data_IF_079373349047
#
_entry.id   IF_079373349047
#
_cell.length_a   1.000
_cell.length_b   1.000
_cell.length_c   1.000
_cell.angle_alpha   90.00
_cell.angle_beta   90.00
_cell.angle_gamma   90.00
#
_symmetry.space_group_name_H-M   'P 1'
#
loop_
_entity.id
_entity.type
_entity.pdbx_description
1 polymer ?
#
# COMPACT_ATOMS: atom_id res chain seq x y z
N UNK A 1 3.81 11.93 -14.62
CA UNK A 1 3.65 10.71 -15.09
C UNK A 1 4.77 9.71 -15.13
N UNK A 2 5.60 9.78 -16.45
CA UNK A 2 6.70 8.76 -16.85
C UNK A 2 7.83 8.51 -15.34
N UNK A 3 8.16 9.27 -15.01
CA UNK A 3 9.94 9.04 -14.21
C UNK A 3 9.57 8.09 -13.10
N UNK A 4 8.08 8.58 -12.08
CA UNK A 4 8.13 7.56 -10.85
C UNK A 4 7.57 6.25 -11.44
N UNK A 5 6.82 5.54 -12.69
CA UNK A 5 6.54 4.63 -13.05
C UNK A 5 7.57 3.73 -13.67
N UNK A 6 8.61 4.34 -14.34
CA UNK A 6 9.79 3.57 -15.05
C UNK A 6 10.49 3.51 -13.58
N UNK A 7 11.09 4.15 -12.54
CA UNK A 7 11.72 3.64 -11.42
C UNK A 7 11.12 2.54 -11.09
N UNK A 8 10.02 2.83 -10.28
CA UNK A 8 9.17 1.73 -9.96
C UNK A 8 8.98 -0.14 -10.64
N UNK A 9 9.19 0.13 -11.95
CA UNK A 9 9.04 -1.16 -12.79
C UNK A 9 10.34 -1.77 -12.98
N UNK A 10 11.57 -0.72 -13.07
CA UNK A 10 12.90 -0.93 -13.21
C UNK A 10 13.07 -1.72 -11.88
N UNK A 11 12.84 -1.01 -10.81
CA UNK A 11 13.22 -1.97 -9.39
C UNK A 11 12.25 -3.37 -9.01
N UNK A 12 11.39 -3.13 -9.45
CA UNK A 12 10.70 -4.60 -9.36
C UNK A 12 11.91 -5.54 -9.64
N UNK A 13 12.25 -5.32 -11.14
CA UNK A 13 13.41 -6.58 -11.09
C UNK A 13 14.73 -6.38 -10.62
N UNK A 14 15.31 -5.35 -10.32
CA UNK A 14 16.15 -4.91 -9.56
C UNK A 14 16.61 -5.62 -8.30
N UNK A 15 15.07 -5.56 -7.34
CA UNK A 15 14.96 -6.09 -6.03
C UNK A 15 14.14 -7.37 -6.23
N UNK A 16 13.91 -8.05 -7.25
CA UNK A 16 13.02 -9.16 -7.32
C UNK A 16 13.40 -10.07 -6.36
N UNK A 17 14.40 -10.57 -6.06
CA UNK A 17 14.92 -11.67 -4.96
C UNK A 17 14.23 -11.22 -3.76
N UNK A 18 14.39 -10.51 -2.98
CA UNK A 18 14.23 -9.73 -1.96
C UNK A 18 12.53 -9.86 -1.94
N UNK A 19 12.11 -9.09 -2.96
CA UNK A 19 10.47 -9.07 -3.32
C UNK A 19 10.09 -10.73 -3.17
N UNK A 20 10.31 -11.76 -4.14
CA UNK A 20 10.13 -13.33 -4.01
C UNK A 20 10.49 -13.65 -2.51
N UNK A 21 11.10 -13.67 -2.11
CA UNK A 21 11.78 -14.34 -0.56
C UNK A 21 10.39 -14.03 0.50
N UNK A 22 9.65 -12.40 0.03
CA UNK A 22 8.69 -12.30 1.19
C UNK A 22 7.48 -12.91 0.69
N UNK A 23 7.42 -13.22 -1.04
CA UNK A 23 6.20 -14.22 -1.31
C UNK A 23 5.89 -15.45 -0.78
N UNK A 24 7.94 -16.22 -1.26
CA UNK A 24 8.07 -17.70 -0.51
C UNK A 24 7.19 -17.37 0.43
N UNK A 25 7.40 -16.38 1.60
CA UNK A 25 6.62 -16.64 2.99
C UNK A 25 5.56 -16.43 3.07
N UNK A 26 4.88 -16.13 2.68
CA UNK A 26 3.55 -15.61 2.26
C UNK A 26 2.91 -16.73 1.86
N UNK A 27 3.23 -17.12 0.80
CA UNK A 27 2.61 -18.43 0.19
C UNK A 27 2.92 -19.60 0.89
N UNK A 28 4.36 -19.99 1.54
CA UNK A 28 3.85 -20.98 2.74
C UNK A 28 2.67 -20.72 3.40
N UNK A 29 2.96 -19.54 3.99
CA UNK A 29 1.85 -19.86 4.83
C UNK A 29 0.62 -20.43 4.58
N UNK A 30 -0.06 -19.35 3.45
CA UNK A 30 -1.11 -19.75 2.75
C UNK A 30 -1.57 -20.91 2.05
N UNK A 31 -0.60 -21.69 1.45
CA UNK A 31 -0.68 -23.35 1.40
C UNK A 31 -0.69 -24.13 2.38
N UNK A 32 -0.03 -24.07 3.06
CA UNK A 32 -0.23 -24.57 4.53
C UNK A 32 -1.87 -24.69 5.37
N UNK A 33 -2.24 -23.17 5.32
CA UNK A 33 -3.55 -22.90 6.04
C UNK A 33 -4.86 -23.66 4.96
N UNK A 34 -4.50 -23.41 3.97
CA UNK A 34 -5.29 -24.11 2.38
C UNK A 34 -5.57 -25.18 2.11
N UNK A 35 -4.31 -25.95 2.70
CA UNK A 35 -4.28 -27.14 2.23
C UNK A 35 -4.93 -28.01 3.84
N UNK A 36 -4.64 -27.17 5.22
CA UNK A 36 -5.36 -27.77 6.43
C UNK A 36 -7.17 -27.83 6.10
N UNK A 37 -7.22 -26.74 5.76
CA UNK A 37 -8.63 -26.78 5.43
C UNK A 37 -9.38 -27.64 4.24
N UNK A 38 -8.41 -28.13 3.62
CA UNK A 38 -9.31 -28.85 2.35
C UNK A 38 -8.87 -30.03 2.89
N UNK A 39 -8.06 -30.49 4.03
CA UNK A 39 -8.12 -31.87 4.85
C UNK A 39 -9.09 -31.85 5.77
N UNK A 40 -9.14 -30.59 6.25
CA UNK A 40 -10.88 -31.08 7.07
C UNK A 40 -11.99 -30.90 6.29
N UNK A 41 -12.36 -29.86 5.12
CA UNK A 41 -13.25 -30.66 3.92
C UNK A 41 -13.22 -32.06 3.66
N UNK A 42 -12.51 -32.11 3.60
CA UNK A 42 -12.01 -33.96 3.21
C UNK A 42 -12.74 -34.54 4.52
N UNK A 43 -12.43 -34.45 5.31
CA UNK A 43 -12.19 -35.49 6.58
C UNK A 43 -14.22 -35.37 6.98
N UNK A 44 -14.63 -33.95 7.23
CA UNK A 44 -16.17 -33.90 7.26
C UNK A 44 -16.79 -34.14 6.37
N UNK A 45 -16.51 -34.45 4.93
CA UNK A 45 -17.64 -34.38 4.00
C UNK A 45 -17.70 -33.18 3.00
N UNK A 46 -17.79 -31.95 3.91
CA UNK A 46 -17.59 -30.55 3.29
C UNK A 46 -16.74 -30.15 2.32
N UNK A 47 -16.51 -31.00 1.42
CA UNK A 47 -15.52 -30.98 0.53
C UNK A 47 -15.52 -29.87 -0.72
N UNK A 48 -15.78 -28.43 -0.17
CA UNK A 48 -16.06 -27.02 -1.67
C UNK A 48 -14.96 -26.12 -1.40
N UNK A 49 -15.11 -25.49 -2.52
CA UNK A 49 -13.85 -24.31 -2.89
C UNK A 49 -14.35 -23.36 -1.71
N UNK A 50 -15.17 -23.44 -1.37
CA UNK A 50 -16.21 -22.01 -0.04
C UNK A 50 -14.96 -22.33 1.34
N UNK A 51 -15.27 -23.78 1.41
CA UNK A 51 -14.36 -24.21 2.79
C UNK A 51 -12.38 -24.36 3.00
N UNK A 52 -12.31 -24.27 1.23
CA UNK A 52 -11.22 -24.32 1.23
C UNK A 52 -10.50 -22.76 1.57
N UNK A 53 -11.55 -21.88 0.89
CA UNK A 53 -11.21 -20.69 1.26
C UNK A 53 -11.03 -19.73 2.47
N UNK A 54 -11.22 -20.71 3.50
CA UNK A 54 -11.26 -20.03 5.05
C UNK A 54 -10.18 -20.08 5.28
N UNK A 55 -8.78 -20.77 4.99
CA UNK A 55 -7.85 -20.60 4.97
C UNK A 55 -6.95 -19.68 4.79
N UNK A 56 -7.83 -18.45 4.03
CA UNK A 56 -7.33 -17.34 3.78
C UNK A 56 -7.37 -16.12 5.19
N UNK A 57 -8.77 -16.61 6.14
CA UNK A 57 -8.42 -15.74 7.27
C UNK A 57 -7.31 -15.89 8.16
N UNK A 58 -6.47 -17.59 8.15
CA UNK A 58 -5.27 -17.39 9.43
C UNK A 58 -3.64 -17.13 8.15
N UNK A 59 -3.86 -17.09 7.15
CA UNK A 59 -2.65 -16.68 6.10
C UNK A 59 -3.18 -15.00 5.66
N UNK A 60 -3.85 -14.05 6.36
CA UNK A 60 -3.89 -12.98 6.22
C UNK A 60 -2.67 -12.02 6.53
N UNK A 61 -2.63 -12.44 7.94
CA UNK A 61 -1.60 -11.63 8.87
C UNK A 61 -0.04 -11.77 8.06
N UNK A 62 0.20 -13.19 7.26
CA UNK A 62 1.30 -13.30 7.00
C UNK A 62 1.49 -11.77 5.38
N UNK A 63 -0.20 -12.32 4.69
CA UNK A 63 0.10 -11.15 3.89
C UNK A 63 0.45 -9.32 4.28
N UNK A 64 -0.19 -9.18 5.43
CA UNK A 64 0.90 -7.82 5.91
C UNK A 64 2.11 -7.81 6.07
N UNK A 65 3.05 -8.85 5.78
CA UNK A 65 4.20 -8.75 6.04
C UNK A 65 4.67 -8.76 4.28
N UNK A 66 4.14 -9.10 3.53
CA UNK A 66 4.01 -9.08 2.30
C UNK A 66 4.18 -7.72 1.58
N UNK A 67 2.83 -7.50 1.99
CA UNK A 67 2.25 -5.39 1.64
C UNK A 67 3.06 -4.94 2.32
N UNK A 68 3.62 -4.68 3.45
CA UNK A 68 4.86 -3.82 3.74
C UNK A 68 5.93 -3.71 2.89
N UNK A 69 6.46 -5.07 2.90
CA UNK A 69 7.86 -5.28 1.88
C UNK A 69 8.08 -4.89 1.01
N UNK A 70 6.68 -5.22 -0.14
CA UNK A 70 6.38 -4.42 -1.02
C UNK A 70 6.56 -3.11 -1.28
N UNK A 71 5.70 -2.45 -0.30
CA UNK A 71 5.80 -1.10 0.04
C UNK A 71 7.22 -0.29 0.15
N UNK A 72 7.93 -0.91 1.21
CA UNK A 72 9.21 -0.20 1.78
C UNK A 72 10.22 -0.99 0.28
N UNK A 73 10.04 -1.57 -0.34
CA UNK A 73 10.98 -1.84 -1.49
C UNK A 73 10.65 -1.39 -2.34
N UNK A 74 9.48 -1.29 -3.32
CA UNK A 74 8.79 -0.26 -4.24
C UNK A 74 8.74 0.94 -4.45
N UNK A 75 8.39 1.35 -3.09
CA UNK A 75 7.39 2.31 -3.03
C UNK A 75 8.22 3.49 -2.44
N UNK A 76 8.31 2.88 -1.45
CA UNK A 76 9.76 3.95 -0.54
C UNK A 76 10.62 3.87 -0.78
N UNK A 77 11.31 2.99 -1.53
CA UNK A 77 12.80 2.90 -2.10
C UNK A 77 14.34 2.34 -1.17
N UNK A 78 13.31 1.90 -0.15
CA UNK A 78 14.04 1.89 1.05
C UNK A 78 14.73 0.15 0.94
N UNK A 79 16.02 -0.07 1.45
CA UNK A 79 16.81 -1.38 1.24
C UNK A 79 16.40 -1.67 2.80
N UNK A 80 15.49 -2.96 3.54
CA UNK A 80 15.27 -3.47 4.68
C UNK A 80 15.45 -4.78 4.51
N UNK A 81 15.75 -5.34 5.70
CA UNK A 81 16.17 -6.75 5.84
C UNK A 81 14.57 -7.49 5.72
N UNK A 82 14.53 -7.88 5.04
CA UNK A 82 12.89 -8.74 4.27
C UNK A 82 12.52 -9.42 5.45
N UNK A 83 13.28 -10.37 6.15
CA UNK A 83 12.43 -11.36 7.18
C UNK A 83 11.85 -10.80 8.59
N UNK A 84 13.09 -9.37 8.91
CA UNK A 84 13.09 -8.84 10.25
C UNK A 84 11.62 -8.10 9.80
N UNK A 85 10.96 -7.27 8.46
CA UNK A 85 10.48 -6.82 8.23
C UNK A 85 9.15 -7.40 7.95
N UNK A 86 8.95 -8.06 7.06
CA UNK A 86 7.54 -9.63 7.28
C UNK A 86 7.66 -9.75 8.64
N UNK A 87 8.20 -10.68 9.15
CA UNK A 87 7.78 -10.69 10.34
C UNK A 87 7.47 -10.18 12.03
N UNK A 88 7.88 -8.58 11.85
CA UNK A 88 7.65 -7.45 12.42
C UNK A 88 6.44 -6.94 12.09
N UNK A 89 6.26 -6.62 10.62
CA UNK A 89 5.05 -6.11 10.53
C UNK A 89 4.09 -7.19 10.74
N UNK A 90 4.03 -8.95 10.49
CA UNK A 90 3.04 -9.79 11.05
C UNK A 90 2.66 -9.45 12.49
N UNK A 91 4.03 -9.65 13.25
CA UNK A 91 3.25 -9.46 14.71
C UNK A 91 2.82 -8.14 15.30
N UNK A 92 2.87 -7.16 14.91
CA UNK A 92 2.68 -5.39 15.14
C UNK A 92 0.64 -5.62 14.24
N UNK A 93 0.61 -6.09 13.28
CA UNK A 93 -0.68 -6.01 12.74
C UNK A 93 -1.44 -7.08 12.81
N UNK A 94 -1.13 -8.39 13.47
CA UNK A 94 -1.87 -9.99 13.45
C UNK A 94 -3.39 -9.54 13.64
N UNK A 95 -3.73 -9.12 14.72
CA UNK A 95 -5.44 -8.70 15.04
C UNK A 95 -6.10 -8.26 14.14
N UNK A 96 -5.62 -6.92 12.70
CA UNK A 96 -5.71 -6.56 12.77
C UNK A 96 -6.24 -7.16 11.08
N UNK A 97 -5.23 -8.11 10.99
CA UNK A 97 -5.30 -8.84 9.37
C UNK A 97 -6.24 -9.79 9.77
N UNK A 98 -6.07 -10.87 10.73
CA UNK A 98 -7.18 -11.53 11.08
C UNK A 98 -8.38 -11.00 10.77
N UNK A 99 -8.99 -9.93 10.94
CA UNK A 99 -10.25 -9.16 10.89
C UNK A 99 -10.36 -9.09 9.37
N UNK A 100 -9.18 -8.17 8.55
CA UNK A 100 -9.19 -8.61 7.13
C UNK A 100 -9.48 -9.40 6.45
N UNK A 101 -9.09 -10.84 7.04
CA UNK A 101 -8.69 -11.87 6.49
C UNK A 101 -10.44 -12.50 6.68
N UNK A 102 -11.43 -12.71 7.83
CA UNK A 102 -12.91 -12.56 7.47
C UNK A 102 -13.28 -11.73 6.93
N UNK A 103 -13.38 -10.77 7.08
CA UNK A 103 -13.89 -9.61 5.79
C UNK A 103 -13.93 -10.00 4.61
N UNK A 104 -12.28 -10.07 3.85
CA UNK A 104 -11.72 -11.01 2.18
C UNK A 104 -12.49 -12.43 2.34
N UNK A 105 -12.58 -12.96 3.21
CA UNK A 105 -13.24 -13.90 2.90
C UNK A 105 -14.95 -14.40 2.88
N UNK A 106 -15.41 -13.04 4.01
CA UNK A 106 -16.94 -13.06 3.32
C UNK A 106 -17.04 -12.45 2.12
N UNK A 107 -16.62 -11.83 1.26
CA UNK A 107 -16.69 -11.33 0.39
C UNK A 107 -16.47 -12.23 -0.98
N UNK A 108 -15.26 -13.09 -0.77
CA UNK A 108 -14.99 -14.06 -1.52
C UNK A 108 -16.27 -15.14 -2.18
N UNK A 109 -16.57 -15.19 -0.53
CA UNK A 109 -17.61 -16.37 -0.27
C UNK A 109 -19.06 -16.22 -1.12
N UNK A 110 -19.27 -14.77 -0.47
CA UNK A 110 -20.42 -14.35 -1.15
C UNK A 110 -20.33 -13.99 -2.42
N UNK A 111 -19.07 -13.40 -3.32
CA UNK A 111 -19.06 -13.39 -4.23
C UNK A 111 -19.12 -14.90 -5.69
N UNK A 112 -18.42 -15.46 -4.94
CA UNK A 112 -18.57 -17.08 -5.50
C UNK A 112 -20.04 -17.53 -5.48
N UNK A 113 -21.33 -17.22 -4.44
CA UNK A 113 -22.07 -17.97 -4.63
C UNK A 113 -23.44 -16.62 -5.00
N UNK A 114 -23.21 -15.94 -4.86
CA UNK A 114 -23.91 -14.53 -5.43
C UNK A 114 -23.80 -15.04 -7.18
N UNK A 115 -22.67 -15.04 -7.86
CA UNK A 115 -22.24 -14.93 -8.85
C UNK A 115 -22.84 -16.68 -9.77
N UNK A 116 -22.29 -17.79 -9.32
CA UNK A 116 -22.94 -18.79 -9.34
C UNK A 116 -24.56 -19.13 -9.51
N UNK A 117 -25.15 -18.35 -7.89
CA UNK A 117 -26.41 -18.44 -8.26
C UNK A 117 -26.92 -17.53 -9.41
N UNK A 118 -26.62 -16.20 -9.64
CA UNK A 118 -27.44 -15.42 -10.76
C UNK A 118 -26.94 -16.27 -11.97
N UNK A 119 -26.03 -16.53 -12.14
CA UNK A 119 -25.30 -16.66 -13.62
C UNK A 119 -26.39 -18.17 -14.05
N UNK A 120 -26.25 -18.65 -13.01
CA UNK A 120 -27.24 -19.91 -13.60
C UNK A 120 -28.94 -19.63 -13.81
N UNK A 121 -29.22 -18.86 -13.61
CA UNK A 121 -30.32 -18.41 -13.86
C UNK A 121 -30.78 -17.18 -14.98
N UNK A 122 -29.45 -17.28 -15.58
CA UNK A 122 -29.70 -16.19 -16.60
C UNK A 122 -30.07 -17.18 -17.77
N UNK A 123 -30.58 -15.99 -18.65
CA UNK A 123 -32.14 -16.48 -19.25
C UNK A 123 -33.84 -16.69 -18.91
N UNK A 124 -33.60 -17.08 -17.69
CA UNK A 124 -34.79 -17.49 -17.09
C UNK A 124 -35.52 -16.07 -17.19
N UNK A 125 -34.96 -14.66 -16.79
CA UNK A 125 -35.92 -13.62 -16.44
C UNK A 125 -34.62 -12.47 -16.55
N UNK A 126 -35.36 -11.59 -17.27
CA UNK A 126 -34.61 -10.59 -17.47
C UNK A 126 -33.96 -10.00 -16.08
N UNK A 127 -35.13 -9.71 -14.61
CA UNK A 127 -34.55 -9.34 -13.25
C UNK A 127 -33.24 -10.28 -12.99
N UNK A 128 -33.32 -11.40 -13.22
CA UNK A 128 -31.45 -11.95 -12.75
C UNK A 128 -30.23 -11.46 -13.33
N UNK A 129 -30.57 -11.56 -14.88
CA UNK A 129 -29.36 -10.09 -15.68
C UNK A 129 -29.29 -9.13 -14.68
N UNK A 130 -30.44 -8.20 -14.28
CA UNK A 130 -29.95 -7.09 -13.79
C UNK A 130 -29.33 -7.13 -12.19
N UNK A 131 -29.96 -8.36 -11.76
CA UNK A 131 -29.18 -8.35 -10.37
C UNK A 131 -28.12 -8.89 -10.44
N UNK A 132 -27.38 -9.82 -11.77
CA UNK A 132 -26.09 -9.74 -11.44
C UNK A 132 -25.19 -9.15 -11.91
N UNK A 133 -25.78 -7.98 -12.79
CA UNK A 133 -25.29 -6.49 -12.80
C UNK A 133 -25.03 -5.87 -11.37
N UNK A 134 -25.94 -5.16 -10.94
CA UNK A 134 -25.81 -4.80 -10.00
C UNK A 134 -24.95 -4.99 -9.06
N UNK A 135 -25.26 -6.81 -8.80
CA UNK A 135 -24.14 -7.42 -7.51
C UNK A 135 -22.31 -7.42 -8.56
N UNK A 136 -22.10 -7.19 -9.61
CA UNK A 136 -20.67 -7.29 -10.12
C UNK A 136 -20.67 -6.03 -9.90
N UNK A 137 -21.27 -4.57 -9.99
CA UNK A 137 -20.68 -3.21 -9.68
C UNK A 137 -20.29 -3.17 -8.43
N UNK A 138 -21.50 -3.43 -7.79
CA UNK A 138 -20.93 -4.16 -6.13
C UNK A 138 -19.68 -4.65 -5.71
N UNK A 139 -19.74 -5.67 -6.34
CA UNK A 139 -18.64 -6.42 -5.96
C UNK A 139 -16.86 -6.07 -6.69
N UNK A 140 -17.20 -4.93 -7.43
CA UNK A 140 -15.90 -4.08 -8.33
C UNK A 140 -15.77 -2.96 -7.25
N UNK A 141 -16.26 -2.22 -6.16
CA UNK A 141 -16.57 -1.47 -4.85
C UNK A 141 -15.40 -2.02 -4.37
N UNK A 142 -16.66 -3.15 -3.86
CA UNK A 142 -15.56 -4.07 -2.52
C UNK A 142 -14.25 -4.24 -2.87
N UNK A 143 -14.05 -4.66 -3.96
CA UNK A 143 -12.66 -5.36 -4.70
C UNK A 143 -11.85 -3.71 -4.37
N UNK A 144 -12.12 -2.88 -5.18
CA UNK A 144 -11.35 -1.59 -5.32
C UNK A 144 -11.03 -0.85 -3.80
N UNK A 145 -11.77 -1.02 -2.70
CA UNK A 145 -11.91 -0.83 -1.63
C UNK A 145 -10.86 -1.87 -0.59
N UNK A 146 -10.54 -3.47 -1.12
CA UNK A 146 -9.58 -4.14 -0.80
C UNK A 146 -8.35 -3.89 -1.16
N UNK A 147 -8.20 -3.18 -2.27
CA UNK A 147 -6.22 -2.29 -2.43
C UNK A 147 -5.95 -1.50 -1.66
N UNK A 148 -6.94 -0.91 -0.81
CA UNK A 148 -6.33 0.59 0.59
C UNK A 148 -6.41 -0.31 1.46
N UNK A 149 -7.39 -1.13 1.92
CA UNK A 149 -7.45 -1.59 3.25
C UNK A 149 -5.71 -2.32 3.70
N UNK A 150 -5.38 -2.98 2.94
CA UNK A 150 -4.06 -3.61 3.35
C UNK A 150 -2.88 -2.75 3.44
N UNK A 151 -2.68 -1.58 2.34
CA UNK A 151 -1.57 -0.87 2.81
C UNK A 151 -1.99 0.17 3.75
N UNK A 152 -3.22 0.68 3.93
CA UNK A 152 -3.58 1.93 4.95
C UNK A 152 -3.37 1.05 6.23
N UNK A 153 -3.35 -0.23 6.27
CA UNK A 153 -3.42 -0.88 7.98
C UNK A 153 -2.09 -0.92 8.06
N UNK A 154 -0.92 -1.23 7.30
CA UNK A 154 0.44 -1.61 7.13
C UNK A 154 0.94 -0.09 7.47
N UNK A 155 0.59 0.72 6.79
CA UNK A 155 1.69 2.17 6.77
C UNK A 155 0.97 3.18 7.90
N UNK A 156 -0.26 3.24 7.92
CA UNK A 156 -0.95 4.28 9.09
C UNK A 156 -1.20 4.13 10.35
N UNK A 157 -1.71 4.55 11.08
CA UNK A 157 -1.76 4.07 12.81
C UNK A 157 -3.50 5.07 12.94
N UNK A 158 -4.13 4.35 12.27
CA UNK A 158 -5.72 4.22 12.06
C UNK A 158 -6.75 3.45 12.95
N UNK A 159 -7.66 3.98 13.34
CA UNK A 159 -8.75 2.71 13.64
C UNK A 159 -8.99 2.12 12.60
N UNK A 160 -9.21 0.59 12.96
CA UNK A 160 -9.90 -0.34 11.48
C UNK A 160 -11.29 0.00 10.89
N UNK A 161 -12.17 0.80 12.03
CA UNK A 161 -13.11 1.85 11.56
C UNK A 161 -13.17 2.66 10.22
N UNK A 162 -11.72 3.87 10.82
CA UNK A 162 -11.21 4.66 10.19
C UNK A 162 -10.69 4.05 8.61
N UNK A 163 -10.05 3.14 8.85
CA UNK A 163 -9.35 2.14 7.40
C UNK A 163 -10.36 1.64 6.99
N UNK A 164 -11.81 1.24 6.84
CA UNK A 164 -12.32 0.89 6.02
C UNK A 164 -13.47 2.10 5.41
N UNK A 165 -13.50 2.95 6.21
CA UNK A 165 -13.98 4.46 5.61
C UNK A 165 -13.21 5.10 4.46
N UNK A 166 -11.90 5.08 5.08
CA UNK A 166 -11.54 6.13 4.26
C UNK A 166 -11.56 5.30 3.09
N UNK A 167 -10.50 3.77 2.93
CA UNK A 167 -10.95 3.22 1.63
C UNK A 167 -12.07 3.59 0.74
N UNK A 168 -13.33 3.10 1.34
CA UNK A 168 -14.31 4.16 0.65
C UNK A 168 -14.74 4.77 0.04
N UNK A 169 -14.06 6.35 0.59
CA UNK A 169 -13.95 7.19 0.09
C UNK A 169 -13.31 7.57 -1.07
N UNK A 170 -11.43 6.90 -0.98
CA UNK A 170 -10.66 6.87 -1.86
C UNK A 170 -11.35 6.15 -3.32
N UNK A 171 -11.95 5.05 -3.01
CA UNK A 171 -12.56 4.35 -3.96
C UNK A 171 -12.98 5.64 -5.38
N UNK A 172 -13.88 6.26 -4.70
CA UNK A 172 -14.54 7.52 -5.43
C UNK A 172 -13.85 8.85 -5.70
N UNK A 173 -12.54 9.06 -4.60
CA UNK A 173 -11.92 10.15 -4.55
C UNK A 173 -10.79 9.75 -5.91
N UNK A 174 -10.27 8.85 -6.22
CA UNK A 174 -9.54 8.74 -7.20
C UNK A 174 -9.75 7.56 -8.02
N UNK A 175 -11.12 7.33 -8.48
CA UNK A 175 -11.54 6.77 -9.56
C UNK A 175 -10.60 6.32 -10.78
N UNK A 176 -9.66 7.04 -11.73
CA UNK A 176 -8.97 7.22 -12.26
C UNK A 176 -8.07 5.88 -11.99
N UNK A 177 -7.43 6.15 -11.04
CA UNK A 177 -6.55 5.80 -10.57
C UNK A 177 -7.24 3.85 -10.51
N UNK A 178 -8.22 3.76 -9.86
CA UNK A 178 -9.00 2.60 -8.95
C UNK A 178 -9.50 1.87 -10.43
N UNK A 179 -9.83 2.52 -11.98
CA UNK A 179 -10.27 1.82 -12.30
C UNK A 179 -9.16 1.54 -13.44
N UNK A 180 -7.91 2.32 -13.36
CA UNK A 180 -6.63 1.25 -13.57
C UNK A 180 -6.36 0.01 -13.07
N UNK A 181 -6.07 0.36 -11.56
CA UNK A 181 -5.88 -0.48 -10.60
C UNK A 181 -6.59 -1.48 -10.98
N UNK A 182 -7.66 -1.81 -10.99
CA UNK A 182 -9.06 -2.69 -11.74
C UNK A 182 -8.36 -3.20 -12.63
N UNK A 183 -8.40 -2.88 -13.14
CA UNK A 183 -8.07 -3.20 -15.64
C UNK A 183 -6.58 -4.03 -14.95
N UNK A 184 -5.68 -3.34 -14.60
CA UNK A 184 -4.40 -4.37 -14.00
C UNK A 184 -4.78 -5.67 -13.41
N UNK A 185 -5.44 -5.50 -12.44
CA UNK A 185 -5.90 -6.58 -11.40
C UNK A 185 -6.71 -7.81 -12.14
N UNK A 186 -8.03 -6.76 -12.86
CA UNK A 186 -8.60 -7.83 -14.14
C UNK A 186 -7.52 -9.44 -14.97
N UNK A 187 -6.45 -7.96 -15.70
CA UNK A 187 -5.95 -8.31 -16.47
C UNK A 187 -4.72 -9.69 -16.07
N UNK A 188 -4.14 -9.54 -15.03
CA UNK A 188 -3.46 -10.49 -14.47
C UNK A 188 -4.26 -11.63 -13.74
N UNK A 189 -5.53 -11.52 -12.92
CA UNK A 189 -6.14 -12.56 -12.69
C UNK A 189 -6.22 -13.60 -13.34
N UNK A 190 -6.73 -12.49 -14.91
CA UNK A 190 -7.64 -13.43 -15.85
C UNK A 190 -6.27 -14.48 -16.70
N UNK A 191 -5.16 -13.88 -16.88
CA UNK A 191 -3.94 -13.86 -17.10
C UNK A 191 -3.68 -15.60 -16.81
N UNK A 192 -3.97 -15.53 -15.37
CA UNK A 192 -3.62 -16.97 -14.63
C UNK A 192 -4.84 -17.76 -14.71
N UNK A 193 -5.90 -17.08 -14.58
CA UNK A 193 -6.91 -18.46 -14.45
C UNK A 193 -7.10 -19.35 -15.59
N UNK A 194 -6.74 -18.25 -17.01
CA UNK A 194 -7.10 -19.06 -18.37
C UNK A 194 -5.60 -19.97 -18.51
N UNK A 195 -4.76 -19.71 -17.77
CA UNK A 195 -3.26 -20.44 -17.62
C UNK A 195 -3.59 -21.97 -17.26
N UNK A 196 -3.92 -21.55 -15.92
CA UNK A 196 -4.75 -22.60 -14.83
C UNK A 196 -5.65 -23.28 -15.91
N UNK A 197 -7.17 -22.85 -16.41
CA UNK A 197 -7.76 -23.45 -17.11
C UNK A 197 -7.95 -24.21 -18.51
N UNK A 198 -6.69 -24.01 -19.18
CA UNK A 198 -5.97 -24.69 -20.09
C UNK A 198 -4.50 -25.67 -20.05
N UNK A 199 -4.45 -25.81 -18.77
CA UNK A 199 -3.70 -26.72 -17.89
C UNK A 199 -3.90 -28.02 -18.01
N UNK A 200 -3.22 -28.70 -18.08
CA UNK A 200 -3.70 -30.57 -18.02
C UNK A 200 -2.29 -30.92 -17.14
N UNK A 201 -2.67 -32.21 -16.38
CA UNK A 201 -1.62 -33.51 -15.81
C UNK A 201 -0.46 -32.25 -15.51
N UNK A 202 0.30 -32.51 -15.40
CA UNK A 202 1.92 -32.35 -15.14
C UNK A 202 1.86 -30.41 -14.58
N UNK A 203 1.25 -30.49 -15.98
CA UNK A 203 1.27 -28.23 -16.61
C UNK A 203 -0.12 -27.91 -15.24
N UNK A 204 -0.65 -28.44 -15.27
CA UNK A 204 -1.91 -27.97 -13.81
C UNK A 204 -1.14 -27.61 -12.59
N UNK A 205 -0.20 -28.54 -12.08
CA UNK A 205 0.95 -28.31 -11.27
C UNK A 205 1.46 -27.39 -11.02
N UNK A 206 2.64 -27.32 -12.04
CA UNK A 206 3.24 -26.27 -12.49
C UNK A 206 2.27 -24.61 -12.59
N UNK A 207 1.29 -24.75 -13.16
CA UNK A 207 0.53 -23.59 -13.21
C UNK A 207 -0.34 -23.19 -12.26
N UNK A 208 -0.69 -23.51 -10.92
CA UNK A 208 -0.93 -23.22 -9.74
C UNK A 208 0.12 -23.41 -8.87
N UNK A 209 0.98 -23.76 -9.14
CA UNK A 209 2.26 -23.74 -8.10
C UNK A 209 2.96 -22.09 -8.80
N UNK A 210 3.05 -21.57 -9.83
CA UNK A 210 3.58 -20.51 -9.99
C UNK A 210 2.41 -20.07 -9.80
N UNK A 211 1.09 -19.81 -10.51
CA UNK A 211 0.08 -18.76 -9.73
C UNK A 211 0.07 -18.31 -8.18
N UNK A 212 0.60 -19.47 -7.07
CA UNK A 212 0.77 -19.28 -5.74
C UNK A 212 1.54 -18.41 -5.87
N UNK A 213 3.21 -18.78 -6.35
CA UNK A 213 4.27 -18.28 -6.38
C UNK A 213 4.49 -16.32 -6.63
N UNK A 214 3.37 -16.27 -7.98
CA UNK A 214 3.77 -15.05 -8.45
C UNK A 214 2.52 -14.44 -8.38
N UNK A 215 1.13 -14.62 -8.58
CA UNK A 215 0.09 -13.75 -8.74
C UNK A 215 0.01 -12.57 -7.90
N UNK A 216 -0.06 -13.35 -6.11
CA UNK A 216 -0.05 -12.43 -5.29
C UNK A 216 0.71 -11.29 -5.11
N UNK A 217 2.20 -11.39 -5.29
CA UNK A 217 3.46 -10.66 -5.56
C UNK A 217 3.29 -9.11 -6.57
N UNK A 218 2.65 -9.87 -7.69
CA UNK A 218 2.83 -9.06 -9.36
C UNK A 218 1.18 -7.86 -8.73
N UNK A 219 0.21 -8.56 -8.35
CA UNK A 219 -0.87 -8.28 -8.16
C UNK A 219 -1.13 -7.11 -7.19
N UNK A 220 -0.34 -7.53 -5.96
CA UNK A 220 0.09 -6.71 -5.33
C UNK A 220 1.13 -5.68 -5.23
N UNK A 221 2.37 -5.61 -5.87
CA UNK A 221 2.96 -4.72 -6.10
C UNK A 221 2.55 -3.52 -7.64
N UNK A 222 2.07 -4.11 -8.29
CA UNK A 222 1.34 -3.52 -9.45
C UNK A 222 0.52 -2.54 -9.10
N UNK A 223 -1.19 -3.25 -8.20
CA UNK A 223 -1.81 -2.04 -7.54
C UNK A 223 -1.30 -1.11 -6.48
N UNK A 224 -0.62 -1.60 -5.61
CA UNK A 224 0.63 -0.54 -4.73
C UNK A 224 1.11 0.67 -5.75
N UNK A 225 1.95 0.31 -6.93
CA UNK A 225 2.26 1.29 -7.43
C UNK A 225 1.53 2.33 -8.13
N UNK A 226 0.13 1.59 -8.69
CA UNK A 226 -0.89 2.94 -9.05
C UNK A 226 -1.70 3.48 -8.62
N UNK A 227 -1.80 3.35 -6.75
CA UNK A 227 -2.72 3.58 -6.15
C UNK A 227 -1.90 4.65 -5.08
N UNK A 228 -0.49 4.77 -5.54
CA UNK A 228 0.80 5.01 -4.29
C UNK A 228 0.39 6.32 -4.25
N UNK A 229 0.09 7.08 -5.15
CA UNK A 229 0.37 8.49 -5.84
C UNK A 229 -1.12 9.54 -4.50
N UNK A 230 -2.01 8.30 -5.51
CA UNK A 230 -3.48 8.95 -5.00
C UNK A 230 -3.64 8.65 -3.26
N UNK A 231 -2.87 7.12 -2.92
CA UNK A 231 -3.31 7.41 -1.51
C UNK A 231 -2.28 8.44 -0.61
N UNK A 232 -1.12 8.45 -1.26
CA UNK A 232 -0.01 9.78 -0.70
C UNK A 232 -1.22 11.69 -0.17
N UNK A 233 -1.81 11.65 -1.84
CA UNK A 233 -2.41 13.35 -1.71
C UNK A 233 -3.25 12.92 -0.63
N UNK A 234 -4.12 12.12 -0.52
CA UNK A 234 -5.38 12.26 0.44
C UNK A 234 -5.50 11.80 1.73
N UNK A 235 -3.88 10.47 1.82
CA UNK A 235 -3.65 10.25 3.28
C UNK A 235 -2.70 10.60 4.19
N UNK A 236 -1.70 10.71 3.06
CA UNK A 236 -0.46 11.09 3.92
C UNK A 236 0.04 12.25 3.85
N UNK A 237 -1.25 13.30 3.57
CA UNK A 237 -1.34 14.69 3.71
C UNK A 237 -1.65 15.28 5.20
N UNK A 238 -2.77 14.44 5.39
CA UNK A 238 -3.41 14.12 6.91
C UNK A 238 -2.55 13.54 7.80
N UNK A 239 -1.99 12.59 7.59
CA UNK A 239 -0.65 12.11 9.03
C UNK A 239 0.29 12.13 9.07
N UNK A 240 1.18 13.60 8.19
CA UNK A 240 2.14 13.80 7.96
C UNK A 240 3.32 12.64 7.67
N UNK A 241 2.70 11.51 7.44
CA UNK A 241 3.82 10.49 6.75
C UNK A 241 3.93 10.46 5.34
N UNK A 242 4.59 11.36 4.50
CA UNK A 242 5.36 11.57 3.48
C UNK A 242 5.78 10.34 2.76
N UNK A 243 5.27 9.38 2.24
CA UNK A 243 6.07 7.61 1.60
C UNK A 243 6.43 8.15 0.39
N UNK A 244 6.66 9.02 -0.01
CA UNK A 244 7.17 9.26 -1.68
C UNK A 244 8.42 10.16 -1.63
N UNK A 245 9.09 11.25 -0.50
CA UNK A 245 9.75 11.60 -0.47
C UNK A 245 11.25 10.65 -1.01
N UNK A 246 11.74 11.30 -1.76
CA UNK A 246 13.09 10.56 -1.83
C UNK A 246 14.23 11.18 -1.34
N UNK A 247 15.21 10.04 -0.73
CA UNK A 247 15.69 9.90 0.20
C UNK A 247 16.75 11.42 -0.03
N UNK A 248 17.06 11.60 -1.54
CA UNK A 248 18.01 12.86 -2.27
C UNK A 248 17.21 14.23 -1.68
N UNK A 249 15.64 14.34 -1.09
CA UNK A 249 15.06 15.40 -0.62
C UNK A 249 15.34 15.78 0.73
N UNK A 250 15.47 14.78 1.74
CA UNK A 250 15.54 14.39 2.90
C UNK A 250 17.15 14.75 3.14
N UNK A 251 18.11 14.29 2.70
CA UNK A 251 19.11 14.74 2.81
C UNK A 251 19.65 15.84 1.99
N UNK A 252 19.07 16.94 1.23
CA UNK A 252 19.03 18.11 0.81
C UNK A 252 18.83 18.98 1.63
N UNK A 253 17.18 18.28 2.21
CA UNK A 253 16.77 19.33 3.65
C UNK A 253 17.66 18.95 4.94
N UNK A 254 17.97 17.95 5.17
CA UNK A 254 18.68 17.98 6.40
C UNK A 254 20.25 18.58 6.53
N UNK A 255 20.58 18.71 5.10
CA UNK A 255 21.89 19.61 5.09
C UNK A 255 21.51 21.53 5.04
N UNK A 256 20.37 21.58 4.58
CA UNK A 256 20.20 22.75 4.41
C UNK A 256 19.41 23.54 5.85
N UNK A 257 18.93 22.19 6.76
CA UNK A 257 18.53 22.40 7.98
C UNK A 257 19.95 23.25 9.10
N UNK A 258 20.63 21.60 8.86
CA UNK A 258 22.36 21.80 9.40
C UNK A 258 23.20 22.99 9.18
N UNK A 259 23.39 23.46 8.09
CA UNK A 259 23.62 24.76 7.00
C UNK A 259 23.00 26.28 8.27
N UNK A 260 21.45 26.46 7.70
CA UNK A 260 21.09 27.07 8.50
C UNK A 260 20.91 27.27 10.55
N UNK A 261 21.41 26.04 10.94
CA UNK A 261 21.67 25.69 12.29
C UNK A 261 23.45 26.17 12.72
N UNK A 262 24.17 26.15 11.64
CA UNK A 262 25.60 26.71 11.71
C UNK A 262 25.48 28.21 11.43
N UNK A 263 24.50 28.84 10.52
CA UNK A 263 25.08 29.76 10.11
C UNK A 263 24.45 30.76 11.59
N UNK A 264 23.02 30.20 12.09
CA UNK A 264 22.49 30.82 13.15
C UNK A 264 23.70 30.91 14.39
N UNK A 265 24.46 29.86 14.57
CA UNK A 265 25.30 29.50 15.84
C UNK A 265 26.29 30.74 15.48
N UNK A 266 26.96 30.83 14.38
CA UNK A 266 28.09 31.72 13.91
C UNK A 266 27.69 33.44 14.13
N UNK A 267 26.00 33.62 13.66
CA UNK A 267 25.33 34.97 13.65
C UNK A 267 25.26 35.23 15.16
N UNK A 268 25.20 34.05 16.45
CA UNK A 268 25.02 34.62 17.75
C UNK A 268 26.31 35.21 18.53
N UNK A 269 26.91 34.56 17.85
CA UNK A 269 28.54 35.25 18.68
C UNK A 269 28.76 36.50 17.78
N UNK A 270 28.25 37.41 16.81
CA UNK A 270 28.75 38.43 16.60
C UNK A 270 28.29 39.90 17.29
N UNK A 271 27.64 39.17 18.76
CA UNK A 271 27.07 40.53 19.41
C UNK A 271 27.86 40.03 20.86
N UNK A 272 28.32 41.33 21.17
CA UNK A 272 28.91 41.05 22.58
C UNK A 272 28.07 42.33 23.24
N UNK A 273 27.60 42.33 24.54
CA UNK A 273 27.27 42.90 25.60
C UNK A 273 28.05 43.81 26.62
N UNK A 274 28.27 45.54 26.27
CA UNK A 274 29.25 45.83 26.55
C UNK A 274 27.93 47.04 27.23
N UNK A 275 27.94 47.51 28.66
CA UNK A 275 27.41 48.67 29.20
C UNK A 275 25.65 48.46 29.09
N UNK A 276 25.00 47.58 29.33
CA UNK A 276 23.70 46.95 28.72
C UNK A 276 23.23 47.59 27.24
N UNK A 277 24.50 47.21 26.66
CA UNK A 277 23.63 47.07 25.05
C UNK A 277 24.38 46.18 24.09
N UNK A 278 23.69 45.62 23.65
CA UNK A 278 23.90 45.01 22.36
C UNK A 278 24.87 45.73 21.45
N UNK A 279 26.50 45.00 20.85
CA UNK A 279 26.89 45.59 19.70
C UNK A 279 27.33 45.08 19.24
N UNK A 280 27.39 45.11 18.14
CA UNK A 280 27.97 44.35 16.62
C UNK A 280 28.90 43.77 16.70
N UNK A 281 30.33 42.74 17.04
CA UNK A 281 31.22 42.91 17.21
C UNK A 281 31.86 43.12 15.28
N UNK A 282 32.71 44.41 14.96
CA UNK A 282 32.98 44.40 14.04
C UNK A 282 34.20 43.75 13.61
N UNK A 283 34.11 42.67 12.51
CA UNK A 283 34.65 41.91 12.03
C UNK A 283 35.59 42.77 11.16
N UNK A 284 36.81 42.93 11.20
CA UNK A 284 37.68 43.78 9.95
C UNK A 284 37.98 42.72 9.28
N UNK A 285 37.02 42.74 8.20
CA UNK A 285 37.05 42.17 6.87
C UNK A 285 36.48 42.91 5.89
N UNK A 286 37.36 43.73 4.83
CA UNK A 286 36.35 44.17 3.63
C UNK A 286 35.51 43.10 2.96
N UNK A 287 34.34 43.33 2.58
CA UNK A 287 34.06 43.03 1.11
C UNK A 287 32.44 43.02 1.15
N UNK A 288 31.92 43.95 0.48
CA UNK A 288 30.34 44.15 0.78
C UNK A 288 30.23 43.52 -0.55
N UNK A 289 28.61 42.75 -0.16
CA UNK A 289 27.74 42.61 -0.63
C UNK A 289 26.25 42.55 0.42
N UNK A 290 25.71 43.43 -0.24
CA UNK A 290 24.18 43.87 0.40
C UNK A 290 23.40 42.48 0.44
N UNK A 291 22.82 42.21 1.71
CA UNK A 291 22.04 41.41 2.19
C UNK A 291 20.61 42.41 2.19
N UNK A 292 19.53 41.77 1.17
CA UNK A 292 18.28 42.13 1.30
C UNK A 292 17.64 40.97 2.30
N UNK A 293 17.05 42.22 3.46
CA UNK A 293 16.55 41.86 4.76
C UNK A 293 14.85 41.32 4.42
N UNK A 294 14.38 40.10 4.03
CA UNK A 294 13.35 39.62 4.70
C UNK A 294 12.79 40.18 5.50
N UNK A 295 12.16 40.88 6.31
CA UNK A 295 11.00 41.37 7.68
C UNK A 295 9.66 40.30 6.89
N UNK A 296 9.59 39.37 7.70
CA UNK A 296 7.86 39.10 7.65
C UNK A 296 7.23 39.49 8.95
N UNK A 297 5.84 39.87 7.55
CA UNK A 297 5.18 40.89 8.87
C UNK A 297 4.74 39.80 10.13
N UNK A 298 4.37 40.92 11.63
CA UNK A 298 4.56 40.10 12.67
C UNK A 298 3.05 40.10 13.05
N UNK A 299 2.29 39.11 13.56
CA UNK A 299 0.70 38.48 13.71
C UNK A 299 0.12 39.60 14.30
N UNK A 300 0.55 41.01 14.82
CA UNK A 300 -0.38 42.07 15.23
C UNK A 300 -0.68 43.49 13.95
N UNK A 301 -0.28 43.50 12.73
CA UNK A 301 -0.75 44.07 11.62
C UNK A 301 -1.75 43.76 10.84
N UNK A 302 -2.78 43.13 11.33
CA UNK A 302 -3.95 42.20 10.95
C UNK A 302 -5.59 42.41 11.71
N UNK A 303 -5.38 44.02 12.21
CA UNK A 303 -6.26 44.07 12.99
C UNK A 303 -6.24 45.73 13.13
N UNK A 304 -7.35 46.06 11.59
CA UNK A 304 -7.82 47.39 11.81
C UNK A 304 -7.96 47.74 10.43
N UNK A 305 -9.49 47.25 9.82
CA UNK A 305 -10.38 48.80 9.27
C UNK A 305 -11.01 47.32 7.87
#
# INVERSE_FOLDING_TARGET
MNSFSNSAFARFFTEFPKLLLAQLINAVAFAAFTALFVLIGYLTGFNNIIVWCLGIIPSMPFFAGLVMTVRKIGIEKKDVPVAKTFFGTVKENFKAFLLHGVVTYAIIACSIFAFMYYFSLLGSSLAYGSMLTVYVLFSLILTSMMFYVPIMSVTYELKISDIYKNSFILVFGNILKNILAMLFFIAVSLGFILWIAAAEGAMLVIAITVAVLFYPLIATYGVNVIIAKGLQENVGSFTGKDLLVDKEFEEKVEKIVEQQAVERADSSNDYVFVNGKMIKRESNTTDSKTCLLYTSPSPRDISGS
#
